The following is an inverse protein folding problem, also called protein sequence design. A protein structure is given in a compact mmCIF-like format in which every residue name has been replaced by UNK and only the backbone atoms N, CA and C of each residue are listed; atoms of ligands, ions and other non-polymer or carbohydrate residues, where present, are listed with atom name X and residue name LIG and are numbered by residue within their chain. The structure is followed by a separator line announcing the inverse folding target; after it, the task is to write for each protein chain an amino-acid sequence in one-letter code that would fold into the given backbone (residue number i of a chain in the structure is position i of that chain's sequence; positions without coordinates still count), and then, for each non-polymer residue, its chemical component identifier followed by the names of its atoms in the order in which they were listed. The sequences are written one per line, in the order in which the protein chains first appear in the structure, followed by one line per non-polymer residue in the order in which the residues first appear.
data_IF_737759896101
#
_entry.id   IF_737759896101
#
_cell.length_a   1.000
_cell.length_b   1.000
_cell.length_c   1.000
_cell.angle_alpha   90.00
_cell.angle_beta   90.00
_cell.angle_gamma   90.00
#
_symmetry.space_group_name_H-M   'P 1'
#
loop_
_entity.id
_entity.type
_entity.pdbx_description
1 polymer ?
#
# COMPACT_ATOMS: atom_id res chain seq x y z
N UNK A 1 -38.75 15.52 13.61
CA UNK A 1 -37.75 14.90 12.77
C UNK A 1 -37.19 13.80 13.53
N UNK A 2 -37.38 12.27 13.65
CA UNK A 2 -36.87 11.56 14.19
C UNK A 2 -35.41 11.09 14.73
N UNK A 3 -34.93 11.36 15.50
CA UNK A 3 -33.72 11.63 16.16
C UNK A 3 -33.18 9.58 15.86
N UNK A 4 -33.42 8.84 15.81
CA UNK A 4 -33.22 7.50 15.36
C UNK A 4 -32.50 7.40 14.07
N UNK A 5 -33.28 8.30 13.61
CA UNK A 5 -32.84 8.39 11.64
C UNK A 5 -31.31 9.20 11.93
N UNK A 6 -31.06 10.35 12.64
CA UNK A 6 -30.02 10.96 12.48
C UNK A 6 -28.74 9.69 13.52
N UNK A 7 -29.17 9.22 14.28
CA UNK A 7 -28.38 8.29 14.64
C UNK A 7 -28.34 6.83 13.81
N UNK A 8 -28.93 6.45 13.38
CA UNK A 8 -29.00 5.60 12.43
C UNK A 8 -27.79 6.48 10.68
N UNK A 9 -28.10 7.53 10.88
CA UNK A 9 -27.17 8.08 9.71
C UNK A 9 -25.88 8.27 10.36
N UNK A 10 -25.66 8.84 11.18
CA UNK A 10 -24.42 9.94 11.96
C UNK A 10 -23.45 8.11 12.47
N UNK A 11 -24.20 7.26 12.65
CA UNK A 11 -23.41 5.38 12.86
C UNK A 11 -23.14 5.48 11.22
N UNK A 12 -24.09 5.79 10.13
CA UNK A 12 -23.34 4.76 8.73
C UNK A 12 -22.77 6.12 8.21
N UNK A 13 -22.33 7.30 8.88
CA UNK A 13 -21.08 7.88 8.38
C UNK A 13 -20.12 7.96 9.14
N UNK A 14 -20.01 7.36 10.40
CA UNK A 14 -19.06 5.85 10.77
C UNK A 14 -18.03 5.14 10.39
N UNK A 15 -18.78 4.44 9.58
CA UNK A 15 -18.79 3.49 8.94
C UNK A 15 -17.54 3.74 7.85
N UNK A 16 -17.38 4.94 7.45
CA UNK A 16 -16.19 5.38 6.56
C UNK A 16 -15.68 6.90 6.89
N UNK A 17 -14.45 5.89 7.92
CA UNK A 17 -13.49 7.22 8.34
C UNK A 17 -12.81 7.71 6.86
N UNK A 18 -12.50 9.05 6.88
CA UNK A 18 -12.02 9.72 5.76
C UNK A 18 -10.37 9.06 5.67
N UNK A 19 -9.59 8.10 6.73
CA UNK A 19 -8.72 7.76 6.66
C UNK A 19 -8.50 6.14 5.95
N UNK A 20 -9.57 5.22 6.32
CA UNK A 20 -9.99 4.69 5.18
C UNK A 20 -9.47 4.49 4.13
N UNK A 21 -10.31 4.98 3.20
CA UNK A 21 -9.94 6.01 2.24
C UNK A 21 -8.41 6.53 1.97
N UNK A 22 -8.29 7.07 2.69
CA UNK A 22 -6.87 7.58 2.33
C UNK A 22 -5.80 6.51 2.62
N UNK A 23 -5.58 5.52 3.17
CA UNK A 23 -4.73 4.61 3.02
C UNK A 23 -5.23 3.03 2.02
N UNK A 24 -6.36 3.49 1.81
CA UNK A 24 -6.61 3.11 0.25
C UNK A 24 -6.10 3.15 -0.92
N UNK A 25 -5.95 4.85 -1.12
CA UNK A 25 -4.97 5.10 -2.06
C UNK A 25 -3.86 5.63 -1.54
N UNK A 26 -3.48 5.18 -0.40
CA UNK A 26 -1.91 4.79 0.03
C UNK A 26 -1.51 3.36 -0.81
N UNK A 27 -1.82 2.77 0.13
CA UNK A 27 -1.74 1.32 -0.45
C UNK A 27 -1.79 0.66 -2.34
N UNK A 28 -3.10 1.60 -3.20
CA UNK A 28 -2.72 1.65 -4.59
C UNK A 28 -1.70 2.34 -5.18
N UNK A 29 -0.91 3.24 -4.77
CA UNK A 29 -0.03 4.34 -4.73
C UNK A 29 1.44 3.47 -4.63
N UNK A 30 1.27 2.78 -3.66
CA UNK A 30 2.44 1.90 -3.04
C UNK A 30 2.68 1.16 -3.75
N UNK A 31 1.07 0.52 -4.27
CA UNK A 31 1.14 -0.80 -5.57
C UNK A 31 2.47 -0.55 -6.96
N UNK A 32 1.44 0.54 -6.91
CA UNK A 32 1.68 1.16 -8.97
C UNK A 32 2.85 1.53 -9.05
N UNK A 33 3.32 1.84 -7.53
CA UNK A 33 4.76 2.62 -7.33
C UNK A 33 5.70 1.47 -7.25
N UNK A 34 5.54 0.80 -6.85
CA UNK A 34 6.36 -0.44 -7.21
C UNK A 34 6.31 -1.56 -8.77
N UNK A 35 5.40 -0.75 -9.12
CA UNK A 35 5.64 -1.30 -10.88
C UNK A 35 4.68 -3.17 -11.13
N UNK A 36 3.75 -2.88 -10.13
CA UNK A 36 2.98 -4.13 -9.58
C UNK A 36 1.79 -3.58 -11.02
N UNK A 37 0.96 -4.81 -11.38
CA UNK A 37 -0.47 -4.42 -12.41
C UNK A 37 -1.43 -4.17 -11.53
N UNK A 38 -1.81 -3.25 -11.91
CA UNK A 38 -3.49 -2.48 -10.96
C UNK A 38 -3.97 -3.63 -10.95
N UNK A 39 -4.67 -3.71 -9.36
CA UNK A 39 -5.11 -4.87 -8.52
C UNK A 39 -5.79 -4.57 -7.27
N UNK A 40 -7.08 -4.31 -7.69
CA UNK A 40 -7.94 -4.00 -6.09
C UNK A 40 -8.03 -4.55 -4.94
N UNK A 41 -8.22 -6.51 -5.23
CA UNK A 41 -7.67 -7.14 -4.54
C UNK A 41 -6.77 -6.89 -3.81
N UNK A 42 -5.09 -6.83 -4.04
CA UNK A 42 -3.72 -6.53 -3.65
C UNK A 42 -3.99 -5.49 -2.96
N UNK A 43 -4.70 -4.19 -3.57
CA UNK A 43 -4.86 -2.71 -2.71
C UNK A 43 -5.53 -2.81 -1.85
N UNK A 44 -7.26 -3.13 -1.17
CA UNK A 44 -7.92 -3.75 -0.27
C UNK A 44 -7.32 -4.56 1.00
N UNK A 45 -6.33 -6.18 0.18
CA UNK A 45 -5.53 -6.57 1.39
C UNK A 45 -4.48 -5.64 2.09
N UNK A 46 -4.16 -5.39 1.20
CA UNK A 46 -2.53 -4.28 1.82
C UNK A 46 -3.46 -3.01 3.17
N UNK A 47 -4.38 -2.76 2.58
CA UNK A 47 -5.30 -1.70 3.31
C UNK A 47 -5.85 -2.62 4.25
N UNK A 48 -6.48 -3.66 4.36
CA UNK A 48 -6.72 -4.04 5.97
C UNK A 48 -5.82 -4.28 6.41
N UNK A 49 -4.52 -4.75 6.12
CA UNK A 49 -3.14 -5.12 6.87
C UNK A 49 -3.54 -3.73 7.84
N UNK A 50 -3.46 -2.30 7.19
CA UNK A 50 -3.14 -1.29 7.63
C UNK A 50 -4.34 -0.46 8.64
N UNK A 51 -5.04 -0.97 8.25
CA UNK A 51 -6.23 -1.09 8.89
C UNK A 51 -6.31 -1.67 10.65
N UNK A 52 -6.08 -2.88 10.31
CA UNK A 52 -5.80 -3.74 11.25
C UNK A 52 -4.96 -3.11 12.88
N UNK A 53 -3.32 -3.00 11.59
CA UNK A 53 -2.37 -2.74 12.62
C UNK A 53 -2.13 -1.52 13.08
N UNK A 54 -3.31 -0.33 12.51
CA UNK A 54 -3.44 0.82 12.91
C UNK A 54 -3.96 0.91 14.49
N UNK A 55 -5.07 -0.13 14.58
CA UNK A 55 -5.81 -0.64 16.06
C UNK A 55 -4.83 -1.13 16.95
N UNK A 56 -4.08 -2.34 16.64
CA UNK A 56 -2.97 -3.25 17.15
C UNK A 56 -1.70 -2.71 17.60
N UNK A 57 -1.13 -1.64 16.61
CA UNK A 57 0.19 -1.41 16.69
C UNK A 57 0.37 -0.20 15.90
N UNK A 58 -0.01 0.97 16.10
CA UNK A 58 -0.01 2.36 15.07
C UNK A 58 1.25 2.63 15.02
N UNK A 59 2.15 2.18 15.50
CA UNK A 59 3.89 2.70 15.50
C UNK A 59 4.73 1.94 14.54
N UNK A 60 3.87 0.68 14.57
CA UNK A 60 4.29 -0.59 13.50
C UNK A 60 3.88 -0.12 12.02
N UNK A 61 2.54 0.40 12.45
CA UNK A 61 1.83 1.17 10.88
C UNK A 61 2.28 1.94 10.23
N UNK A 62 2.67 2.87 11.52
CA UNK A 62 3.24 4.20 10.51
C UNK A 62 4.54 4.02 9.88
N UNK A 63 5.34 2.92 10.75
CA UNK A 63 7.25 2.63 10.20
C UNK A 63 6.74 2.02 8.81
N UNK A 64 5.67 1.04 9.02
CA UNK A 64 5.44 0.34 7.80
C UNK A 64 4.61 1.00 6.28
N UNK A 65 4.17 2.12 6.60
CA UNK A 65 3.35 3.00 5.50
C UNK A 65 4.78 4.25 5.61
N UNK A 66 5.22 4.31 6.14
CA UNK A 66 6.82 5.36 6.00
C UNK A 66 7.56 4.68 5.04
N UNK A 67 8.00 3.53 4.98
CA UNK A 67 9.34 2.49 4.78
C UNK A 67 8.39 2.34 3.20
N UNK A 68 7.41 1.31 3.14
CA UNK A 68 6.81 1.38 1.64
C UNK A 68 6.66 2.42 0.60
N UNK A 69 5.95 3.80 1.33
CA UNK A 69 6.08 4.95 0.64
C UNK A 69 7.35 5.48 0.18
N UNK A 70 8.32 5.58 1.05
CA UNK A 70 9.96 5.44 0.47
C UNK A 70 9.89 5.17 -0.36
N UNK A 71 9.82 3.70 -0.45
CA UNK A 71 10.91 2.73 -1.35
C UNK A 71 9.93 2.86 -2.46
N UNK A 72 8.58 2.77 -2.29
CA UNK A 72 7.79 3.23 -4.04
C UNK A 72 8.08 4.35 -4.29
N UNK A 73 8.17 5.39 -3.69
CA UNK A 73 8.80 6.65 -4.15
C UNK A 73 9.95 6.77 -4.44
N UNK A 74 11.34 6.33 -4.47
CA UNK A 74 12.11 6.39 -4.83
C UNK A 74 12.70 5.28 -5.91
N UNK A 75 11.72 4.01 -6.11
CA UNK A 75 11.65 3.14 -6.89
C UNK A 75 10.69 3.21 -8.50
N UNK A 76 9.48 4.39 -8.10
CA UNK A 76 8.67 4.44 -8.75
C UNK A 76 9.25 4.90 -10.61
N UNK A 77 10.84 5.90 -10.55
CA UNK A 77 11.12 5.99 -11.98
C UNK A 77 11.65 4.91 -13.00
N UNK A 78 12.21 3.99 -11.59
CA UNK A 78 12.76 2.13 -12.16
C UNK A 78 11.41 1.24 -12.77
N UNK A 79 10.62 1.57 -11.73
CA UNK A 79 8.94 0.90 -12.03
C UNK A 79 8.59 0.93 -13.57
N UNK A 80 8.98 2.02 -13.97
CA UNK A 80 8.30 2.25 -15.49
C UNK A 80 9.22 1.58 -16.45
N UNK A 81 10.23 0.64 -16.28
CA UNK A 81 11.08 0.36 -17.35
C UNK A 81 11.67 -1.41 -16.54
N UNK A 82 11.30 -1.50 -15.40
CA UNK A 82 11.83 -2.61 -14.85
C UNK A 82 10.65 -2.94 -14.46
N UNK A 83 9.70 -2.91 -14.28
CA UNK A 83 8.40 -3.54 -13.40
C UNK A 83 8.42 -3.87 -12.16
N UNK A 84 7.82 -4.73 -11.61
CA UNK A 84 7.84 -5.22 -10.29
C UNK A 84 9.44 -5.70 -9.82
N UNK A 85 9.72 -5.37 -8.42
CA UNK A 85 11.11 -5.30 -7.78
C UNK A 85 11.24 -7.31 -7.75
N UNK A 86 12.23 -7.85 -8.42
CA UNK A 86 12.62 -9.04 -8.30
C UNK A 86 14.21 -9.58 -8.08
N UNK A 87 14.54 -10.18 -7.84
CA UNK A 87 15.77 -10.79 -7.66
C UNK A 87 17.05 -10.40 -8.41
N UNK A 88 16.55 -9.96 -9.98
CA UNK A 88 17.45 -9.72 -11.16
C UNK A 88 17.65 -8.12 -10.80
N UNK A 89 16.24 -7.45 -10.41
CA UNK A 89 16.86 -6.20 -9.83
C UNK A 89 17.64 -5.49 -8.76
N UNK A 90 17.61 -6.52 -7.73
CA UNK A 90 18.36 -6.63 -6.79
C UNK A 90 20.01 -6.25 -7.19
N UNK A 91 20.50 -7.70 -7.84
CA UNK A 91 21.72 -8.33 -7.99
C UNK A 91 21.94 -6.89 -9.20
N UNK A 92 21.00 -6.45 -10.01
CA UNK A 92 21.71 -5.06 -11.24
C UNK A 92 22.35 -3.67 -9.82
N UNK A 93 20.93 -3.38 -9.25
CA UNK A 93 21.30 -2.63 -8.25
C UNK A 93 22.87 -2.78 -7.53
N UNK A 94 23.02 -4.55 -7.08
CA UNK A 94 24.09 -4.27 -6.47
C UNK A 94 25.28 -4.54 -7.70
N UNK A 95 25.00 -4.18 -8.93
CA UNK A 95 26.40 -4.97 -9.47
C UNK A 95 26.60 -3.30 -10.36
N UNK A 96 25.95 -1.96 -9.97
CA UNK A 96 25.80 -0.89 -10.62
C UNK A 96 26.69 0.15 -9.88
N UNK A 97 27.39 0.83 -10.49
CA UNK A 97 28.40 1.77 -10.63
C UNK A 97 27.97 2.96 -10.49
N UNK A 98 28.51 4.14 -9.33
CA UNK A 98 28.08 5.38 -9.11
C UNK A 98 28.21 6.62 -10.66
N UNK A 99 28.64 5.78 -11.47
CA UNK A 99 28.55 6.87 -13.01
C UNK A 99 27.31 6.28 -13.50
N UNK A 100 27.40 4.87 -13.58
CA UNK A 100 26.01 4.36 -14.71
C UNK A 100 24.85 4.74 -13.14
N UNK A 101 24.89 4.93 -12.07
CA UNK A 101 23.32 5.19 -11.60
C UNK A 101 23.00 6.94 -12.21
N UNK A 102 24.06 7.67 -12.01
CA UNK A 102 23.91 9.19 -12.52
C UNK A 102 23.64 9.18 -13.81
N UNK A 103 24.04 8.43 -14.44
CA UNK A 103 23.78 8.22 -16.08
C UNK A 103 21.83 8.08 -15.92
N UNK A 104 21.58 6.38 -15.52
CA UNK A 104 19.80 6.17 -15.72
C UNK A 104 19.25 7.03 -14.43
N UNK A 105 19.85 7.95 -13.54
CA UNK A 105 18.66 9.05 -13.05
C UNK A 105 18.63 10.41 -14.09
N UNK A 106 19.32 10.52 -15.12
CA UNK A 106 19.29 11.69 -16.38
C UNK A 106 18.40 11.09 -17.17
N UNK A 107 18.40 9.94 -17.13
CA UNK A 107 17.74 8.79 -18.35
C UNK A 107 16.24 9.07 -18.53
N UNK A 108 15.50 9.01 -17.06
CA UNK A 108 13.91 9.06 -16.50
C UNK A 108 13.21 10.12 -16.62
N UNK A 109 12.51 10.33 -17.48
CA UNK A 109 11.29 11.70 -17.31
C UNK A 109 11.21 11.73 -15.84
N UNK A 110 11.34 13.87 -15.85
CA UNK A 110 11.35 14.33 -14.84
C UNK A 110 9.55 14.41 -14.21
N UNK A 111 8.70 13.86 -14.90
CA UNK A 111 7.35 13.52 -14.42
C UNK A 111 7.48 12.45 -13.16
N UNK A 112 7.99 10.87 -13.86
CA UNK A 112 8.78 10.14 -12.66
C UNK A 112 8.69 10.50 -11.30
N UNK A 113 10.02 11.07 -10.80
CA UNK A 113 10.39 12.04 -9.81
C UNK A 113 9.15 12.58 -9.08
N UNK A 114 8.25 13.87 -9.97
CA UNK A 114 7.29 14.03 -9.09
C UNK A 114 6.05 13.45 -8.62
N UNK A 115 5.90 12.45 -9.63
CA UNK A 115 5.06 11.11 -8.83
C UNK A 115 5.73 10.46 -7.68
N UNK A 116 6.88 10.27 -7.52
CA UNK A 116 7.77 9.71 -7.02
C UNK A 116 7.63 10.33 -5.64
N UNK A 117 7.59 11.62 -5.37
CA UNK A 117 7.60 12.79 -4.65
C UNK A 117 6.13 12.84 -4.03
N UNK A 118 5.01 12.99 -4.97
CA UNK A 118 3.72 12.63 -4.94
C UNK A 118 3.45 11.50 -3.47
N UNK A 119 3.58 10.67 -3.84
CA UNK A 119 3.57 9.36 -3.54
C UNK A 119 4.13 9.35 -2.02
N UNK A 120 5.55 9.73 -1.92
CA UNK A 120 5.92 10.11 -0.66
C UNK A 120 5.49 11.46 0.40
N UNK A 121 4.95 12.45 -0.05
CA UNK A 121 4.21 13.64 0.67
C UNK A 121 2.82 12.86 1.23
N UNK A 122 2.14 11.52 0.61
CA UNK A 122 0.81 11.27 1.18
C UNK A 122 1.23 9.95 2.13
N UNK A 123 2.31 9.45 1.24
CA UNK A 123 3.20 8.60 2.89
C UNK A 123 3.10 9.52 4.18
N UNK A 124 3.80 10.60 4.02
CA UNK A 124 4.09 11.44 5.27
C UNK A 124 3.00 11.95 6.02
N UNK A 125 1.58 12.29 5.13
CA UNK A 125 0.50 12.83 5.31
C UNK A 125 0.00 11.49 6.28
N UNK A 126 -0.13 10.31 6.03
CA UNK A 126 -0.69 8.81 6.83
C UNK A 126 -0.01 9.12 7.98
N UNK A 127 1.10 9.23 8.08
CA UNK A 127 2.40 9.25 9.24
C UNK A 127 1.65 10.09 10.83
N UNK A 128 1.19 11.11 9.73
CA UNK A 128 0.71 12.62 10.73
C UNK A 128 -0.52 12.11 11.76
N UNK A 129 -1.28 11.19 11.37
CA UNK A 129 -2.35 10.57 12.20
C UNK A 129 -2.03 10.68 13.32
N UNK A 130 -3.15 11.13 14.55
CA UNK A 130 -2.78 11.56 15.30
C UNK A 130 -3.49 10.19 15.96
N UNK A 131 -3.28 9.40 17.01
CA UNK A 131 -3.30 8.42 17.80
C UNK A 131 -4.91 9.19 18.25
N UNK A 132 -5.93 7.80 18.39
CA UNK A 132 -7.21 7.91 19.30
C UNK A 132 -6.73 7.41 20.26
N UNK A 133 -7.08 7.87 21.40
CA UNK A 133 -6.48 7.34 23.24
C UNK A 133 -7.08 5.83 23.20
N UNK A 134 -8.42 5.74 22.53
CA UNK A 134 -8.53 4.08 23.02
C UNK A 134 -8.12 3.08 22.31
N UNK A 135 -7.34 1.82 23.31
CA UNK A 135 -7.35 0.81 23.18
C UNK A 135 -8.92 -0.02 22.71
N UNK A 136 -9.16 -0.09 21.24
CA UNK A 136 -10.07 -0.22 21.19
C UNK A 136 -9.90 -1.98 21.18
N UNK A 137 -11.12 -2.50 21.75
CA UNK A 137 -11.24 -4.03 22.21
C UNK A 137 -10.95 -4.88 20.80
N UNK A 138 -10.79 -6.07 20.67
CA UNK A 138 -10.50 -6.97 19.49
C UNK A 138 -11.90 -6.97 19.09
N UNK A 139 -12.26 -6.70 17.37
CA UNK A 139 -13.76 -6.69 17.25
C UNK A 139 -13.54 -7.45 15.93
N UNK A 140 -15.03 -8.10 16.09
CA UNK A 140 -15.32 -9.14 14.47
C UNK A 140 -14.25 -8.22 13.09
N UNK A 141 -14.89 -7.52 13.32
CA UNK A 141 -13.99 -6.46 12.10
C UNK A 141 -12.51 -6.87 11.65
N UNK A 142 -11.97 -7.03 13.27
CA UNK A 142 -10.48 -6.88 12.88
C UNK A 142 -10.22 -8.78 12.52
N UNK A 143 -10.77 -9.36 13.04
CA UNK A 143 -10.74 -11.02 12.43
C UNK A 143 -11.43 -11.21 11.24
N UNK A 144 -12.39 -10.69 10.48
CA UNK A 144 -12.34 -10.60 8.89
C UNK A 144 -11.50 -10.13 8.37
N UNK A 145 -10.75 -9.04 8.51
CA UNK A 145 -9.55 -8.12 7.98
C UNK A 145 -8.77 -8.90 7.79
N UNK A 146 -8.27 -9.75 9.02
CA UNK A 146 -6.97 -10.73 9.33
C UNK A 146 -7.67 -12.04 8.04
N UNK A 147 -8.61 -12.72 8.37
CA UNK A 147 -9.07 -13.87 7.58
C UNK A 147 -9.22 -13.07 5.94
N UNK A 148 -9.75 -11.96 5.70
CA UNK A 148 -9.44 -11.53 4.18
C UNK A 148 -7.50 -12.02 3.76
N UNK A 149 -7.06 -11.00 4.07
CA UNK A 149 -5.50 -10.55 3.88
C UNK A 149 -4.73 -12.03 3.91
N UNK A 150 -5.25 -13.03 4.81
CA UNK A 150 -4.73 -14.31 5.05
C UNK A 150 -5.33 -14.93 3.60
N UNK A 151 -6.47 -15.26 3.44
CA UNK A 151 -6.96 -15.86 2.34
C UNK A 151 -6.29 -14.94 0.88
N UNK A 152 -5.99 -13.86 0.58
CA UNK A 152 -6.15 -13.43 -0.18
C UNK A 152 -3.96 -13.93 -0.17
N UNK A 153 -3.49 -13.45 0.52
CA UNK A 153 -1.82 -14.11 0.78
C UNK A 153 -1.99 -15.61 0.42
N UNK A 154 -2.90 -16.80 0.68
CA UNK A 154 -2.84 -17.97 0.04
C UNK A 154 -2.85 -18.23 -1.36
N UNK A 155 -3.80 -17.27 -1.79
CA UNK A 155 -4.45 -16.77 -3.42
C UNK A 155 -2.93 -16.55 -4.24
N UNK A 156 -1.94 -15.89 -3.93
CA UNK A 156 -0.08 -15.97 -4.08
C UNK A 156 0.30 -16.91 -4.90
N UNK A 157 0.31 -18.32 -4.66
CA UNK A 157 0.96 -19.74 -4.64
C UNK A 157 -0.19 -20.13 -5.84
N UNK A 158 -1.29 -20.22 -5.84
CA UNK A 158 -2.52 -20.61 -6.61
C UNK A 158 -1.87 -20.09 -7.80
N UNK A 159 -1.64 -18.76 -8.33
CA UNK A 159 -1.86 -17.63 -9.29
C UNK A 159 -0.33 -17.91 -10.42
N UNK A 160 0.81 -18.73 -9.83
CA UNK A 160 1.71 -18.92 -9.83
C UNK A 160 2.29 -20.82 -10.00
N UNK A 161 1.33 -21.36 -10.11
CA UNK A 161 1.11 -22.63 -10.30
C UNK A 161 1.69 -22.64 -11.97
N UNK A 162 1.96 -23.80 -12.15
CA UNK A 162 2.58 -24.21 -13.48
C UNK A 162 1.77 -24.87 -14.60
N UNK A 163 0.52 -24.76 -14.08
CA UNK A 163 -1.11 -25.44 -14.65
C UNK A 163 -1.87 -24.27 -14.84
N UNK A 164 -1.62 -23.06 -14.35
CA UNK A 164 -1.91 -21.86 -14.86
C UNK A 164 -2.17 -21.12 -16.02
N UNK A 165 -1.10 -21.82 -16.82
CA UNK A 165 -0.28 -21.12 -18.41
C UNK A 165 -1.39 -21.51 -19.09
N UNK A 166 -2.27 -22.33 -18.92
CA UNK A 166 -3.02 -23.26 -20.57
C UNK A 166 -4.74 -22.91 -20.40
N UNK A 167 -4.72 -21.51 -19.95
CA UNK A 167 -6.58 -20.75 -20.34
C UNK A 167 -6.20 -19.67 -20.29
N UNK A 168 -5.51 -18.78 -21.36
CA UNK A 168 -5.75 -17.74 -22.18
C UNK A 168 -5.79 -18.26 -23.20
#
# INVERSE_FOLDING_TARGET
MNLTLKESLVTRSRVFSPWTAFYFLQSLLINLGLGYPFSLLYTAAFTAILLLLWRTLPRVQKVLVGVSSLVAACYFPFAQAYGAPNFNTLLALHSTNMEESTEILTIFPWYSYMVGIFIFVLGVIAIRRKKESEKARWNTFDSLCLVFSVATFLLLPCKTWPGAAYLN
#
